data_IF_398276417231
#
_entry.id   IF_398276417231
#
_cell.length_a   1.000
_cell.length_b   1.000
_cell.length_c   1.000
_cell.angle_alpha   90.00
_cell.angle_beta   90.00
_cell.angle_gamma   90.00
#
_symmetry.space_group_name_H-M   'P 1'
#
loop_
_entity.id
_entity.type
_entity.pdbx_description
1 polymer ?
#
# COMPACT_ATOMS: atom_id res chain seq x y z
N UNK A 1 -6.42 37.20 -2.80
CA UNK A 1 -5.41 36.84 -3.27
C UNK A 1 -5.28 34.89 -2.42
N UNK A 2 -5.88 34.90 -1.28
CA UNK A 2 -6.23 33.59 -0.22
C UNK A 2 -7.01 32.39 -0.72
N UNK A 3 -8.17 32.91 -1.91
CA UNK A 3 -8.94 31.47 -1.76
C UNK A 3 -8.05 30.24 -3.21
N UNK A 4 -7.02 30.88 -3.56
CA UNK A 4 -6.82 29.86 -4.68
C UNK A 4 -5.31 28.86 -4.16
N UNK A 5 -5.06 29.41 -3.10
CA UNK A 5 -4.15 28.86 -2.49
C UNK A 5 -4.68 27.75 -1.19
N UNK A 6 -5.46 27.59 -1.09
CA UNK A 6 -6.65 27.23 0.25
C UNK A 6 -7.11 25.86 -0.78
N UNK A 7 -7.83 25.84 -1.88
CA UNK A 7 -8.21 24.62 -2.78
C UNK A 7 -6.92 23.89 -2.99
N UNK A 8 -5.68 24.87 -3.68
CA UNK A 8 -4.65 23.94 -4.10
C UNK A 8 -4.24 22.86 -3.15
N UNK A 9 -3.84 23.39 -1.91
CA UNK A 9 -3.28 22.67 -0.48
C UNK A 9 -4.28 21.55 -0.31
N UNK A 10 -5.62 21.83 -0.06
CA UNK A 10 -6.58 20.54 -0.24
C UNK A 10 -6.05 19.58 -0.85
N UNK A 11 -6.40 19.61 -2.57
CA UNK A 11 -5.80 19.15 -3.41
C UNK A 11 -4.55 18.19 -2.94
N UNK A 12 -4.13 18.56 -2.49
CA UNK A 12 -2.31 17.84 -2.28
C UNK A 12 -2.34 16.68 -1.40
N UNK A 13 -3.16 17.47 -0.08
CA UNK A 13 -3.11 16.74 0.88
C UNK A 13 -3.83 15.29 0.64
N UNK A 14 -5.27 15.43 -0.16
CA UNK A 14 -5.58 14.40 -0.46
C UNK A 14 -5.41 13.66 -1.19
N UNK A 15 -3.85 14.06 -2.25
CA UNK A 15 -3.46 13.06 -2.92
C UNK A 15 -2.86 11.67 -2.13
N UNK A 16 -3.49 10.74 -3.02
CA UNK A 16 -3.25 9.35 -2.65
C UNK A 16 -1.53 9.06 -1.88
N UNK A 17 -0.82 9.99 -2.03
CA UNK A 17 0.67 9.57 -1.56
C UNK A 17 0.94 8.53 0.34
N UNK A 18 1.78 8.03 0.60
CA UNK A 18 2.33 7.05 1.46
C UNK A 18 1.76 7.97 2.91
N UNK A 19 1.22 7.74 3.48
CA UNK A 19 0.56 8.68 4.96
C UNK A 19 1.81 8.37 5.88
N UNK A 20 2.25 9.09 6.88
CA UNK A 20 3.03 9.21 8.04
C UNK A 20 2.17 8.33 8.79
N UNK A 21 0.87 8.68 8.76
CA UNK A 21 0.28 7.55 9.77
C UNK A 21 -1.02 6.63 8.94
N UNK A 22 -1.29 5.58 9.53
CA UNK A 22 -2.56 4.51 8.48
C UNK A 22 -3.34 4.21 9.36
N UNK A 23 -4.54 5.03 9.51
CA UNK A 23 -5.13 4.59 10.66
C UNK A 23 -6.10 4.13 9.99
N UNK A 24 -6.34 3.57 11.11
CA UNK A 24 -7.17 1.95 10.61
C UNK A 24 -6.65 0.39 10.45
N UNK A 25 -5.68 0.39 10.49
CA UNK A 25 -4.42 -0.74 10.23
C UNK A 25 -3.64 -0.69 11.23
N UNK A 26 -3.84 -0.49 12.74
CA UNK A 26 -2.55 -0.63 13.60
C UNK A 26 -2.90 -2.11 13.78
N UNK A 27 -3.65 -2.87 13.61
CA UNK A 27 -3.66 -4.18 14.05
C UNK A 27 -3.07 -5.21 13.24
N UNK A 28 -2.85 -4.75 11.76
CA UNK A 28 -2.32 -5.50 10.59
C UNK A 28 -0.84 -5.09 10.96
N UNK A 29 -0.63 -3.97 10.95
CA UNK A 29 0.59 -3.25 11.41
C UNK A 29 1.25 -4.29 12.57
N UNK A 30 0.55 -4.21 13.40
CA UNK A 30 1.07 -4.57 14.67
C UNK A 30 1.50 -6.43 14.37
N UNK A 31 0.32 -7.22 13.62
CA UNK A 31 0.20 -8.65 13.35
C UNK A 31 1.79 -8.40 11.89
N UNK A 32 2.25 -7.84 11.33
CA UNK A 32 3.06 -7.74 9.96
C UNK A 32 4.36 -7.68 11.10
N UNK A 33 4.51 -6.74 12.30
CA UNK A 33 5.88 -6.01 12.94
C UNK A 33 6.25 -7.72 13.84
N UNK A 34 5.25 -8.25 14.32
CA UNK A 34 5.58 -8.97 15.49
C UNK A 34 5.78 -10.20 14.67
N UNK A 35 5.23 -10.40 13.36
CA UNK A 35 5.88 -11.61 12.22
C UNK A 35 7.19 -11.58 11.90
N UNK A 36 7.80 -10.07 11.43
CA UNK A 36 8.46 -9.89 11.15
C UNK A 36 9.85 -9.88 12.19
N UNK A 37 9.60 -9.46 13.66
CA UNK A 37 10.53 -9.87 14.63
C UNK A 37 10.98 -10.79 14.91
N UNK A 38 9.47 -12.29 14.86
CA UNK A 38 9.68 -13.94 15.11
C UNK A 38 10.56 -13.80 14.25
N UNK A 39 10.88 -14.11 12.94
CA UNK A 39 11.07 -14.50 12.01
C UNK A 39 12.79 -13.98 11.61
N UNK A 40 12.59 -12.53 11.08
CA UNK A 40 13.98 -12.32 10.74
C UNK A 40 15.09 -12.12 12.42
N UNK A 41 14.32 -11.80 13.17
CA UNK A 41 14.98 -11.43 14.94
C UNK A 41 15.24 -12.81 15.39
N UNK A 42 13.97 -14.19 14.88
CA UNK A 42 14.44 -15.30 15.42
C UNK A 42 15.44 -16.39 14.77
N UNK A 43 15.56 -15.61 13.66
CA UNK A 43 15.64 -16.64 12.10
C UNK A 43 15.48 -17.49 11.76
N UNK A 44 13.84 -17.81 12.09
CA UNK A 44 13.27 -18.53 11.62
C UNK A 44 12.44 -18.51 10.30
N UNK A 45 12.49 -19.68 9.49
CA UNK A 45 11.36 -19.78 8.15
C UNK A 45 9.93 -19.19 8.57
N UNK A 46 9.33 -19.05 7.60
CA UNK A 46 8.02 -18.09 7.26
C UNK A 46 7.53 -17.86 6.47
N UNK A 47 5.97 -17.62 6.60
CA UNK A 47 5.36 -16.82 4.76
C UNK A 47 4.60 -16.58 5.75
N UNK A 48 4.03 -15.32 5.25
CA UNK A 48 2.94 -14.31 5.65
C UNK A 48 2.03 -14.16 4.49
N UNK A 49 0.70 -14.74 4.12
CA UNK A 49 0.01 -14.14 2.73
C UNK A 49 -0.62 -13.09 3.36
N UNK A 50 -1.13 -11.98 2.53
CA UNK A 50 -1.57 -10.67 2.68
C UNK A 50 -2.69 -10.50 1.42
N UNK A 51 -3.66 -10.51 1.84
CA UNK A 51 -4.87 -10.53 1.28
C UNK A 51 -5.83 -9.58 1.56
N UNK A 52 -6.91 -8.90 0.42
CA UNK A 52 -7.45 -7.83 0.47
C UNK A 52 -7.90 -7.26 -0.74
N UNK A 53 -9.24 -6.53 -1.13
CA UNK A 53 -9.50 -5.73 -1.95
C UNK A 53 -8.70 -4.29 -2.66
N UNK A 54 -8.30 -4.41 -3.95
CA UNK A 54 -7.56 -3.04 -4.21
C UNK A 54 -7.71 -1.76 -3.20
N UNK A 55 -6.92 -1.27 -2.62
CA UNK A 55 -6.91 0.10 -2.08
C UNK A 55 -7.20 0.15 -0.79
N UNK A 56 -7.16 -1.09 -0.34
CA UNK A 56 -7.18 -1.39 1.55
C UNK A 56 -6.25 -0.73 2.63
N UNK A 57 -5.27 -0.19 1.77
CA UNK A 57 -3.46 0.27 2.63
C UNK A 57 -2.49 -1.20 2.40
N UNK A 58 -2.80 -2.27 1.76
CA UNK A 58 -1.77 -3.30 2.19
C UNK A 58 -0.30 -2.45 1.77
N UNK A 59 -0.09 -1.92 0.24
CA UNK A 59 1.42 -1.79 -0.06
C UNK A 59 1.71 -0.80 1.29
N UNK A 60 0.60 0.36 1.55
CA UNK A 60 1.15 1.95 2.17
C UNK A 60 1.70 1.08 4.02
N UNK A 61 1.17 -0.08 4.79
CA UNK A 61 1.60 -0.80 5.94
C UNK A 61 2.51 -1.01 5.59
N UNK A 62 3.32 -2.14 4.31
CA UNK A 62 4.08 -2.95 3.94
C UNK A 62 5.22 -1.32 4.18
N UNK A 63 5.08 -1.12 2.92
CA UNK A 63 6.24 0.10 2.75
C UNK A 63 6.07 1.46 4.15
N UNK A 64 5.33 1.10 4.95
CA UNK A 64 5.49 2.15 6.22
C UNK A 64 6.47 1.17 7.16
N UNK A 65 6.14 -0.09 7.46
CA UNK A 65 6.98 -0.72 7.95
C UNK A 65 8.39 -1.28 7.99
N UNK A 66 8.66 -1.10 6.45
CA UNK A 66 9.82 -1.36 5.89
C UNK A 66 11.12 0.15 6.46
N UNK A 67 10.26 0.81 6.22
CA UNK A 67 11.06 2.46 6.48
C UNK A 67 10.87 2.40 8.13
N UNK A 68 10.31 2.35 9.21
CA UNK A 68 9.75 1.69 10.45
C UNK A 68 11.10 0.55 11.25
N UNK A 69 10.84 0.04 10.51
CA UNK A 69 12.16 -1.34 10.80
C UNK A 69 13.18 -1.48 9.91
N UNK A 70 13.73 -0.35 9.24
CA UNK A 70 14.70 -0.60 8.25
C UNK A 70 16.14 -1.12 9.27
N UNK A 71 15.94 -0.71 10.80
CA UNK A 71 17.61 -1.21 11.48
C UNK A 71 17.21 -2.44 11.68
N UNK A 72 15.79 -2.94 12.87
CA UNK A 72 16.04 -4.55 12.55
C UNK A 72 15.83 -5.14 11.28
N UNK A 73 15.66 -4.52 10.34
CA UNK A 73 15.80 -5.37 9.09
C UNK A 73 17.67 -5.33 8.36
N UNK A 74 18.14 -3.88 9.20
CA UNK A 74 19.47 -4.09 8.26
C UNK A 74 20.40 -5.53 8.19
N UNK A 75 20.02 -6.50 9.23
CA UNK A 75 21.20 -7.83 8.96
C UNK A 75 20.16 -8.61 7.16
N UNK A 76 19.04 -8.38 7.30
CA UNK A 76 18.31 -9.37 6.25
C UNK A 76 18.44 -8.81 5.08
N UNK A 77 18.15 -9.44 3.90
CA UNK A 77 18.07 -8.83 2.49
C UNK A 77 16.45 -8.42 2.00
N UNK A 78 16.06 -7.57 1.77
CA UNK A 78 14.41 -7.23 1.41
C UNK A 78 14.57 -7.28 -0.13
N UNK A 79 13.73 -7.84 -0.55
CA UNK A 79 13.67 -7.44 -1.92
C UNK A 79 11.48 -7.36 -1.94
N UNK A 80 11.62 -5.96 -3.31
CA UNK A 80 10.09 -5.81 -3.09
C UNK A 80 9.91 -5.88 -4.78
N UNK A 81 9.05 -6.70 -5.01
CA UNK A 81 9.00 -7.26 -6.69
C UNK A 81 7.71 -7.09 -6.87
N UNK A 82 7.51 -5.66 -8.25
CA UNK A 82 6.20 -5.13 -8.33
C UNK A 82 5.76 -6.60 -9.17
N UNK A 83 4.66 -7.21 -8.76
CA UNK A 83 4.18 -8.48 -9.93
C UNK A 83 3.50 -7.63 -11.14
N UNK A 84 3.44 -6.81 -11.34
CA UNK A 84 2.57 -6.09 -12.54
C UNK A 84 3.31 -6.11 -13.46
N UNK A 85 4.56 -5.89 -13.39
CA UNK A 85 5.87 -5.71 -14.53
C UNK A 85 6.34 -6.75 -14.77
N UNK A 86 5.74 -8.16 -14.68
CA UNK A 86 6.07 -9.42 -14.42
C UNK A 86 5.21 -9.78 -16.00
N UNK A 87 5.84 -10.08 -16.97
CA UNK A 87 4.79 -10.94 -18.04
C UNK A 87 4.60 -12.27 -17.54
N UNK A 88 4.96 -13.15 -17.04
CA UNK A 88 4.09 -14.40 -16.39
C UNK A 88 4.46 -14.55 -14.89
N UNK A 89 3.53 -14.89 -14.43
CA UNK A 89 4.06 -15.88 -13.21
C UNK A 89 5.21 -16.56 -12.69
N UNK A 90 6.26 -16.95 -13.52
CA UNK A 90 7.20 -17.77 -13.45
C UNK A 90 8.27 -16.74 -13.73
N UNK A 91 8.32 -15.66 -14.38
CA UNK A 91 8.98 -14.43 -13.86
C UNK A 91 9.21 -14.10 -12.79
N UNK A 92 8.79 -14.67 -12.09
CA UNK A 92 9.34 -14.03 -10.15
C UNK A 92 10.63 -13.98 -9.80
N UNK A 93 10.98 -15.62 -10.12
CA UNK A 93 12.03 -16.43 -10.04
C UNK A 93 13.20 -15.56 -10.24
N UNK A 94 13.41 -15.42 -11.69
CA UNK A 94 14.59 -14.58 -12.42
C UNK A 94 14.55 -13.33 -11.55
N UNK A 95 13.38 -12.69 -11.46
CA UNK A 95 13.62 -11.41 -11.13
C UNK A 95 13.43 -11.28 -9.43
N UNK A 96 13.76 -12.45 -8.59
CA UNK A 96 14.21 -12.89 -7.02
C UNK A 96 15.69 -12.45 -7.33
N UNK A 97 16.14 -13.92 -8.28
CA UNK A 97 17.43 -14.27 -8.69
C UNK A 97 18.29 -12.67 -8.96
N UNK A 98 17.85 -11.81 -9.81
CA UNK A 98 18.72 -10.49 -10.77
C UNK A 98 18.76 -9.72 -9.06
N UNK A 99 17.80 -9.52 -8.63
CA UNK A 99 18.09 -8.77 -7.01
C UNK A 99 19.02 -9.60 -5.93
N UNK A 100 19.07 -10.44 -5.57
CA UNK A 100 20.11 -11.79 -5.15
C UNK A 100 21.20 -11.53 -5.64
N UNK A 101 22.03 -10.93 -6.78
CA UNK A 101 22.77 -10.87 -7.30
C UNK A 101 23.12 -12.05 -8.36
N UNK A 102 22.46 -13.20 -8.25
CA UNK A 102 22.83 -14.61 -9.17
C UNK A 102 22.51 -14.04 -11.30
N UNK A 103 23.61 -14.50 -11.68
CA UNK A 103 23.86 -14.74 -13.03
C UNK A 103 22.65 -15.17 -13.74
N UNK A 104 21.89 -14.42 -14.97
CA UNK A 104 20.66 -14.61 -15.62
C UNK A 104 20.54 -16.49 -16.12
N UNK A 105 19.87 -16.79 -15.48
CA UNK A 105 19.44 -18.06 -15.74
C UNK A 105 18.13 -18.47 -15.67
N UNK A 106 17.39 -18.85 -17.18
CA UNK A 106 16.16 -19.33 -17.74
C UNK A 106 15.60 -21.03 -16.86
N UNK A 107 14.26 -20.57 -17.09
CA UNK A 107 13.93 -22.39 -16.75
C UNK A 107 13.98 -22.78 -15.45
N UNK A 108 14.33 -24.14 -15.13
CA UNK A 108 14.21 -24.66 -13.98
C UNK A 108 15.77 -24.65 -13.53
N UNK A 109 16.88 -24.42 -14.42
CA UNK A 109 18.26 -24.15 -14.07
C UNK A 109 17.94 -22.76 -12.69
N UNK A 110 17.78 -21.81 -13.15
CA UNK A 110 17.17 -20.85 -12.19
C UNK A 110 16.66 -21.04 -11.32
N UNK A 111 15.88 -21.63 -11.26
CA UNK A 111 15.09 -22.48 -10.13
C UNK A 111 15.75 -22.57 -9.06
N UNK A 112 16.59 -23.94 -9.38
CA UNK A 112 16.99 -24.85 -8.60
C UNK A 112 18.43 -23.98 -8.01
N UNK A 113 18.92 -23.19 -8.82
CA UNK A 113 20.05 -21.98 -8.06
C UNK A 113 19.81 -20.88 -7.16
N UNK A 114 18.48 -20.42 -7.37
CA UNK A 114 17.92 -19.37 -6.55
C UNK A 114 17.59 -20.37 -5.55
N UNK A 115 16.93 -21.67 -5.36
CA UNK A 115 16.63 -22.56 -4.24
C UNK A 115 17.63 -23.02 -3.15
N UNK A 116 19.11 -23.18 -4.50
CA UNK A 116 20.28 -23.30 -3.96
C UNK A 116 20.72 -22.31 -2.69
N UNK A 117 20.88 -21.11 -3.28
CA UNK A 117 20.90 -19.57 -2.48
C UNK A 117 20.21 -18.95 -1.40
N UNK A 118 19.14 -19.71 -1.28
CA UNK A 118 18.00 -19.58 -0.09
C UNK A 118 18.48 -20.48 0.50
N UNK A 119 18.51 -21.75 0.47
CA UNK A 119 18.97 -22.19 1.55
C UNK A 119 19.99 -22.48 1.75
N UNK A 120 21.19 -21.93 1.22
CA UNK A 120 22.46 -21.25 1.83
C UNK A 120 22.40 -20.94 2.94
N UNK A 121 23.70 -20.77 3.63
CA UNK A 121 23.76 -19.92 5.04
C UNK A 121 23.96 -18.91 4.53
N UNK A 122 22.77 -17.65 4.99
CA UNK A 122 22.90 -16.52 4.43
C UNK A 122 22.13 -15.36 4.91
N UNK A 123 21.64 -14.38 4.68
CA UNK A 123 20.96 -13.28 5.64
C UNK A 123 19.56 -13.68 4.98
N UNK A 124 18.70 -13.44 5.61
CA UNK A 124 17.16 -13.83 5.67
C UNK A 124 16.72 -12.69 4.32
N UNK A 125 16.24 -13.53 3.32
CA UNK A 125 15.55 -12.90 1.99
C UNK A 125 13.76 -12.73 2.25
N UNK A 126 13.93 -11.49 2.61
CA UNK A 126 12.26 -11.16 2.46
C UNK A 126 11.62 -11.01 1.38
N UNK A 127 10.73 -11.48 0.72
CA UNK A 127 10.43 -10.93 -0.48
C UNK A 127 8.88 -10.60 -0.12
N UNK A 128 8.84 -9.02 -0.84
CA UNK A 128 7.37 -8.63 -1.43
C UNK A 128 6.59 -8.91 -2.46
N UNK A 129 5.72 -9.24 -2.71
CA UNK A 129 4.84 -9.20 -3.62
C UNK A 129 3.63 -8.55 -3.52
N UNK A 130 3.54 -7.33 -3.88
CA UNK A 130 2.04 -6.44 -4.26
C UNK A 130 1.20 -6.98 -4.92
N UNK A 131 0.10 -7.01 -5.01
CA UNK A 131 -1.10 -7.10 -5.21
C UNK A 131 -0.98 -7.05 -6.79
N UNK A 132 -1.44 -7.89 -8.01
CA UNK A 132 -1.64 -7.42 -9.63
C UNK A 132 -3.74 -6.42 -9.18
N UNK A 133 -3.72 -6.27 -10.01
CA UNK A 133 -5.75 -5.88 -10.22
C UNK A 133 -6.02 -7.13 -10.43
N UNK A 134 -5.58 -8.03 -11.16
CA UNK A 134 -5.96 -9.90 -11.25
C UNK A 134 -6.13 -10.72 -10.22
N UNK A 135 -7.36 -11.58 -10.35
CA UNK A 135 -7.02 -12.51 -8.93
C UNK A 135 -5.96 -13.69 -9.32
N UNK A 136 -5.31 -13.46 -10.07
CA UNK A 136 -4.45 -14.91 -10.49
C UNK A 136 -2.89 -14.57 -9.90
N UNK A 137 -2.36 -13.08 -9.61
CA UNK A 137 -1.15 -13.52 -8.55
C UNK A 137 -1.21 -12.56 -7.55
N UNK A 138 -1.00 -13.73 -6.35
CA UNK A 138 -1.06 -13.56 -5.02
C UNK A 138 -0.57 -12.66 -4.48
N UNK A 139 -0.77 -11.82 -3.71
CA UNK A 139 0.45 -10.76 -2.61
C UNK A 139 0.51 -11.70 -1.56
N UNK A 140 1.97 -11.98 -0.97
CA UNK A 140 2.48 -12.65 -0.34
C UNK A 140 3.83 -12.02 0.10
N UNK A 141 4.05 -11.83 1.52
CA UNK A 141 5.54 -11.99 2.11
C UNK A 141 6.05 -12.95 2.45
N UNK A 142 7.03 -13.11 1.52
CA UNK A 142 7.79 -14.75 1.27
C UNK A 142 8.93 -15.24 2.07
N UNK A 143 9.64 -15.61 3.30
CA UNK A 143 10.89 -15.90 2.96
C UNK A 143 11.20 -16.69 1.72
N UNK A 144 12.45 -16.21 1.05
CA UNK A 144 12.60 -16.98 -0.76
C UNK A 144 12.43 -18.15 -0.45
N UNK A 145 13.14 -19.42 0.32
CA UNK A 145 12.76 -20.48 0.55
C UNK A 145 11.06 -20.95 0.14
N UNK A 146 10.25 -20.19 0.28
CA UNK A 146 8.66 -21.05 0.32
C UNK A 146 8.59 -20.50 -1.47
N UNK A 147 9.40 -20.00 -1.75
CA UNK A 147 8.26 -19.27 -3.48
C UNK A 147 8.94 -20.91 -4.41
N UNK A 148 10.19 -21.15 -4.02
CA UNK A 148 10.39 -22.60 -5.13
C UNK A 148 9.36 -23.46 -4.91
N UNK A 149 8.63 -23.91 -3.82
CA UNK A 149 7.23 -24.75 -3.83
C UNK A 149 6.46 -24.21 -4.36
N UNK A 150 6.18 -24.85 -6.01
CA UNK A 150 5.42 -24.52 -6.71
C UNK A 150 4.31 -24.81 -6.20
N UNK A 151 3.11 -23.80 -6.11
CA UNK A 151 1.76 -24.04 -5.93
C UNK A 151 1.20 -23.63 -4.32
N UNK A 152 0.43 -22.53 -4.33
CA UNK A 152 0.13 -22.02 -3.26
C UNK A 152 -1.28 -23.27 -2.19
N UNK A 153 -1.38 -24.20 -3.30
CA UNK A 153 -2.33 -25.19 -2.76
C UNK A 153 -1.63 -26.44 -2.11
N UNK A 154 -0.30 -26.47 -2.20
CA UNK A 154 0.81 -27.25 -1.10
C UNK A 154 1.67 -26.44 -0.09
N UNK A 155 1.89 -25.26 -0.43
CA UNK A 155 2.26 -24.42 0.76
C UNK A 155 1.64 -24.63 2.18
N UNK A 156 0.50 -25.69 2.31
CA UNK A 156 -0.40 -26.14 3.47
C UNK A 156 0.16 -27.40 3.61
N UNK A 157 0.93 -28.17 3.27
CA UNK A 157 1.52 -29.78 3.82
C UNK A 157 3.32 -29.48 3.62
N UNK A 158 3.65 -28.56 4.01
CA UNK A 158 5.18 -28.05 4.13
C UNK A 158 5.25 -28.43 6.09
N UNK A 159 6.36 -29.18 6.32
CA UNK A 159 6.61 -29.27 7.66
C UNK A 159 6.73 -28.47 8.06
N UNK A 160 6.84 -26.93 7.96
CA UNK A 160 7.10 -25.72 8.90
C UNK A 160 5.67 -25.23 9.02
N UNK A 161 4.38 -25.66 8.49
CA UNK A 161 3.54 -24.61 8.69
C UNK A 161 3.00 -24.33 7.28
N UNK A 162 1.88 -23.95 6.89
CA UNK A 162 1.56 -23.13 6.01
C UNK A 162 1.21 -21.78 6.00
N UNK A 163 1.38 -20.80 5.20
CA UNK A 163 1.38 -19.19 5.11
C UNK A 163 0.51 -18.94 6.37
N UNK A 164 1.05 -18.36 7.00
CA UNK A 164 -0.01 -17.51 7.97
C UNK A 164 -1.03 -16.40 7.01
N UNK A 165 -2.35 -16.17 7.20
CA UNK A 165 -2.96 -15.47 6.76
C UNK A 165 -3.45 -14.07 7.60
N UNK A 166 -3.29 -13.17 6.47
CA UNK A 166 -3.55 -11.49 6.19
C UNK A 166 -4.57 -11.12 5.76
N UNK A 167 -5.66 -10.99 6.41
CA UNK A 167 -6.99 -10.45 5.28
C UNK A 167 -6.82 -8.70 5.92
N UNK A 168 -7.02 -7.63 4.87
CA UNK A 168 -7.11 -6.50 5.02
C UNK A 168 -8.39 -6.49 4.50
N UNK A 169 -9.16 -5.94 5.34
CA UNK A 169 -10.79 -6.02 5.53
C UNK A 169 -11.16 -4.47 4.52
N UNK A 170 -12.06 -4.38 3.78
CA UNK A 170 -12.44 -2.91 3.43
C UNK A 170 -12.47 -1.92 4.67
N UNK A 171 -12.26 -0.55 4.48
CA UNK A 171 -12.28 0.62 4.74
C UNK A 171 -14.04 0.48 5.53
N UNK A 172 -14.22 0.59 7.13
CA UNK A 172 -15.21 1.21 7.66
C UNK A 172 -15.12 2.59 7.52
N UNK A 173 -16.76 2.83 7.59
CA UNK A 173 -17.51 4.40 7.79
C UNK A 173 -16.26 5.45 8.01
N UNK A 174 -16.10 4.63 9.65
CA UNK A 174 -15.51 5.45 11.12
C UNK A 174 -14.01 5.72 10.34
N UNK A 175 -13.65 4.64 9.66
CA UNK A 175 -11.92 4.83 9.33
C UNK A 175 -11.64 5.33 8.24
N UNK A 176 -12.28 5.43 7.58
CA UNK A 176 -12.57 6.32 6.18
C UNK A 176 -12.62 7.52 6.81
N UNK A 177 -13.51 8.30 7.84
CA UNK A 177 -13.81 9.82 8.31
C UNK A 177 -12.55 9.87 8.95
N UNK A 178 -11.82 8.99 9.64
CA UNK A 178 -10.52 9.37 10.54
C UNK A 178 -9.87 10.05 9.50
N UNK A 179 -9.84 9.13 8.29
CA UNK A 179 -8.65 8.98 7.33
C UNK A 179 -8.36 10.45 6.85
N UNK A 180 -9.86 10.85 6.02
CA UNK A 180 -10.19 11.91 5.46
C UNK A 180 -9.65 13.25 6.46
N UNK A 181 -10.27 12.97 8.30
CA UNK A 181 -9.97 14.05 8.41
C UNK A 181 -8.54 14.38 9.33
N UNK A 182 -8.17 13.28 8.95
CA UNK A 182 -6.65 13.64 9.40
C UNK A 182 -5.47 14.21 8.23
N UNK A 183 -5.87 13.80 7.01
CA UNK A 183 -5.30 14.39 5.67
C UNK A 183 -5.37 15.74 5.30
N UNK A 184 -6.97 16.26 5.63
CA UNK A 184 -7.79 17.72 5.69
C UNK A 184 -7.34 18.85 6.65
N UNK A 185 -6.83 17.82 7.98
CA UNK A 185 -5.98 18.79 9.25
C UNK A 185 -4.92 18.97 9.16
N UNK A 186 -4.55 19.25 8.01
CA UNK A 186 -2.77 19.23 7.18
C UNK A 186 -2.74 19.99 7.04
N UNK A 187 -3.82 20.89 6.58
CA UNK A 187 -4.01 22.16 5.85
C UNK A 187 -4.35 23.16 6.74
N UNK A 188 -3.24 24.00 6.80
CA UNK A 188 -3.82 25.27 7.64
C UNK A 188 -4.72 26.17 7.01
N UNK A 189 -5.78 26.87 7.74
CA UNK A 189 -6.89 27.64 7.03
C UNK A 189 -8.10 27.38 7.84
N UNK A 190 -9.23 28.04 6.80
CA UNK A 190 -10.45 27.59 7.46
C UNK A 190 -11.14 26.07 6.69
N UNK A 191 -11.84 25.72 7.10
CA UNK A 191 -12.47 24.20 6.83
C UNK A 191 -12.81 24.17 5.12
N UNK A 192 -12.68 23.86 4.40
CA UNK A 192 -12.85 24.20 3.01
C UNK A 192 -14.41 22.76 2.67
N UNK A 193 -14.01 21.61 3.72
CA UNK A 193 -15.09 20.65 3.77
C UNK A 193 -15.86 20.16 4.86
N UNK A 194 -16.79 20.49 5.45
CA UNK A 194 -17.86 20.39 6.71
C UNK A 194 -17.48 19.11 7.28
N UNK A 195 -17.14 18.33 8.38
CA UNK A 195 -17.36 17.39 8.75
C UNK A 195 -18.78 16.60 8.16
N UNK A 196 -19.95 16.98 8.08
CA UNK A 196 -21.38 16.03 7.95
C UNK A 196 -20.89 15.67 6.26
N UNK A 197 -20.05 16.61 5.57
CA UNK A 197 -19.73 15.89 4.00
C UNK A 197 -18.83 14.73 4.31
N UNK A 198 -17.99 14.91 5.26
CA UNK A 198 -16.65 13.95 4.98
C UNK A 198 -17.53 12.63 5.72
N UNK A 199 -18.32 12.64 7.44
CA UNK A 199 -19.10 11.56 7.10
C UNK A 199 -20.03 10.67 5.99
N UNK A 200 -20.64 11.88 5.15
CA UNK A 200 -21.31 11.26 4.47
C UNK A 200 -20.93 10.65 3.18
N UNK A 201 -19.59 10.75 2.58
CA UNK A 201 -18.74 10.79 1.44
C UNK A 201 -18.04 9.04 2.19
N UNK A 202 -17.27 9.22 3.51
CA UNK A 202 -16.92 7.83 4.27
C UNK A 202 -18.29 6.67 4.02
N UNK A 203 -19.47 7.15 4.48
CA UNK A 203 -20.35 6.55 4.36
C UNK A 203 -20.59 5.72 2.99
N UNK A 204 -20.70 6.69 2.32
CA UNK A 204 -20.75 5.60 0.73
C UNK A 204 -20.35 5.02 0.35
N UNK A 205 -18.76 5.71 0.65
CA UNK A 205 -17.65 4.53 -0.09
C UNK A 205 -17.57 3.74 1.02
N UNK A 206 -17.53 3.62 1.79
CA UNK A 206 -17.76 2.50 2.76
C UNK A 206 -18.55 1.48 2.12
N UNK A 207 -20.06 1.69 2.42
CA UNK A 207 -20.99 0.77 1.55
C UNK A 207 -20.76 0.08 0.37
N UNK A 208 -20.21 0.89 -0.55
CA UNK A 208 -20.21 0.20 -1.94
C UNK A 208 -18.54 -0.56 -1.88
N UNK A 209 -17.55 0.15 -1.45
CA UNK A 209 -16.19 -0.75 -1.63
C UNK A 209 -15.11 -0.50 -0.24
N UNK A 210 -15.72 0.47 0.45
CA UNK A 210 -14.41 0.34 1.45
C UNK A 210 -12.95 0.62 0.51
N UNK A 211 -13.02 1.10 -0.38
CA UNK A 211 -11.32 1.75 -0.61
C UNK A 211 -10.92 3.13 -0.29
N UNK A 212 -9.67 3.25 0.35
CA UNK A 212 -9.58 4.55 0.88
C UNK A 212 -8.87 5.54 -0.53
N UNK A 213 -8.84 5.13 -1.50
CA UNK A 213 -8.65 5.90 -2.42
C UNK A 213 -9.87 6.42 -3.08
N UNK A 214 -10.51 6.20 -3.57
CA UNK A 214 -11.63 6.05 -3.54
C UNK A 214 -12.40 7.63 -2.90
N UNK A 215 -12.30 7.28 -1.89
CA UNK A 215 -13.12 8.12 -0.58
C UNK A 215 -11.99 9.45 -1.04
N UNK A 216 -10.84 9.90 -0.86
CA UNK A 216 -9.68 10.94 -1.31
C UNK A 216 -10.27 11.24 -2.52
N UNK A 217 -10.27 10.49 -3.60
CA UNK A 217 -10.58 11.08 -5.23
C UNK A 217 -11.91 11.96 -5.13
N UNK A 218 -12.68 11.16 -3.97
CA UNK A 218 -14.53 12.02 -4.33
C UNK A 218 -13.99 13.36 -3.23
N UNK A 219 -13.69 13.11 -2.76
CA UNK A 219 -13.25 15.03 -1.77
C UNK A 219 -12.14 15.47 -2.76
N UNK A 220 -11.27 15.18 -3.38
CA UNK A 220 -10.76 16.12 -4.24
C UNK A 220 -11.06 16.83 -5.25
N UNK A 221 -12.01 15.47 -5.53
CA UNK A 221 -13.49 15.98 -6.99
C UNK A 221 -14.10 17.10 -7.02
N UNK A 222 -15.13 17.08 -5.33
CA UNK A 222 -15.80 17.89 -4.96
C UNK A 222 -14.87 19.55 -4.98
N UNK A 223 -13.82 19.25 -4.40
CA UNK A 223 -13.44 20.29 -3.57
C UNK A 223 -12.41 21.45 -5.72
N UNK A 224 -12.68 20.22 -6.15
CA UNK A 224 -11.74 21.09 -7.85
C UNK A 224 -13.34 21.58 -8.22
N UNK A 225 -14.30 21.24 -8.26
CA UNK A 225 -15.60 21.58 -9.25
C UNK A 225 -16.08 23.26 -8.51
N UNK A 226 -16.32 23.24 -7.11
CA UNK A 226 -16.20 24.52 -6.32
C UNK A 226 -15.07 25.17 -6.58
N UNK A 227 -13.66 24.42 -6.82
CA UNK A 227 -12.41 26.54 -7.34
C UNK A 227 -12.72 26.21 -8.69
N UNK A 228 -13.43 25.77 -9.47
CA UNK A 228 -13.65 26.31 -10.70
C UNK A 228 -14.88 27.05 -11.04
N UNK A 229 -16.01 26.89 -10.25
CA UNK A 229 -17.00 27.51 -10.20
C UNK A 229 -17.08 28.99 -9.65
N UNK A 230 -16.38 28.89 -8.42
CA UNK A 230 -15.84 30.23 -7.55
C UNK A 230 -14.60 31.08 -8.97
N UNK A 231 -13.72 30.48 -9.55
CA UNK A 231 -13.14 31.42 -10.22
C UNK A 231 -13.50 31.46 -11.79
N UNK A 232 -14.93 30.91 -12.20
CA UNK A 232 -15.96 31.62 -12.91
C UNK A 232 -16.62 32.86 -12.77
N UNK A 233 -16.84 32.69 -11.28
CA UNK A 233 -17.48 33.86 -10.95
C UNK A 233 -16.63 34.99 -10.58
N UNK A 234 -15.69 34.52 -10.02
CA UNK A 234 -14.61 35.61 -9.79
C UNK A 234 -14.40 36.45 -11.34
N UNK A 235 -13.71 35.94 -12.50
CA UNK A 235 -13.74 36.23 -13.72
C UNK A 235 -14.83 37.09 -14.21
N UNK A 236 -16.15 37.08 -13.81
CA UNK A 236 -17.54 37.36 -14.06
C UNK A 236 -17.97 39.21 -13.28
N UNK A 237 -16.96 38.88 -12.34
CA UNK A 237 -17.60 40.41 -11.41
C UNK A 237 -16.80 41.51 -12.14
N UNK A 238 -17.41 42.26 -12.98
CA UNK A 238 -16.77 43.58 -12.97
C UNK A 238 -15.81 44.03 -12.59
N UNK A 239 -14.61 45.14 -12.98
CA UNK A 239 -13.83 45.90 -11.70
C UNK A 239 -15.11 46.58 -10.95
N UNK A 240 -15.23 47.15 -10.05
CA UNK A 240 -15.85 48.46 -9.34
C UNK A 240 -15.29 49.59 -10.11
N UNK A 241 -15.70 50.18 -10.47
CA UNK A 241 -15.56 51.81 -10.89
C UNK A 241 -14.38 52.34 -11.43
N UNK A 242 -13.96 52.43 -12.36
CA UNK A 242 -13.01 53.92 -13.01
C UNK A 242 -14.08 54.75 -12.76
N UNK A 243 -14.30 55.46 -11.86
CA UNK A 243 -14.54 57.03 -12.00
C UNK A 243 -13.77 57.77 -13.03
N UNK A 244 -14.38 58.47 -13.79
CA UNK A 244 -13.45 59.38 -14.54
C UNK A 244 -12.87 60.59 -14.29
#
# INVERSE_FOLDING_TARGET
>A
HGAGTCYQQVKQVLHAAVPDRLHGREREMGIIRQFLREHVGGRRPGSLYISGAPGTGKTACLSRILLDCKDELAGSKTIVLNCMALSSPQGVFPAVGQQLGLPAAAGREGVRRLEKQLTARGPMVLVLLPSPPHPAVPAGLANALDLTDRSLARLGAHPAGGPRLLHFQPYTREQLTAILQERLGQVAGDTVLDAAALQFCARKVSAVSGDARKALDVCRRAVEVVELEVRSQTLLKPLPGGEW
#
